data_IF_409244278094
#
_entry.id   IF_409244278094
#
_cell.length_a   1.000
_cell.length_b   1.000
_cell.length_c   1.000
_cell.angle_alpha   90.00
_cell.angle_beta   90.00
_cell.angle_gamma   90.00
#
_symmetry.space_group_name_H-M   'P 1'
#
loop_
_entity.id
_entity.type
_entity.pdbx_description
1 polymer ?
#
# COMPACT_ATOMS: atom_id res chain seq x y z
N UNK A 1 -15.39 0.11 -0.86
CA UNK A 1 -14.36 0.62 -1.43
C UNK A 1 -14.24 1.73 -2.49
N UNK A 2 -13.83 3.00 -2.89
CA UNK A 2 -14.13 3.84 -3.95
C UNK A 2 -13.24 3.72 -4.89
N UNK A 3 -13.19 3.64 -6.09
CA UNK A 3 -12.09 4.01 -7.09
C UNK A 3 -11.30 4.76 -6.38
N UNK A 4 -11.87 6.49 -5.90
CA UNK A 4 -10.82 7.49 -5.72
C UNK A 4 -10.24 6.33 -4.47
N UNK A 5 -10.15 6.26 -3.62
CA UNK A 5 -9.38 5.91 -2.43
C UNK A 5 -8.65 4.83 -2.98
N UNK A 6 -8.56 4.42 -4.69
CA UNK A 6 -7.67 3.68 -4.91
C UNK A 6 -6.31 4.33 -5.95
N UNK A 7 -6.97 4.95 -6.42
CA UNK A 7 -6.03 6.43 -6.91
C UNK A 7 -5.23 7.16 -6.12
N UNK A 8 -5.99 7.38 -5.16
CA UNK A 8 -5.08 8.44 -4.08
C UNK A 8 -3.98 7.73 -3.04
N UNK A 9 -4.38 6.35 -2.94
CA UNK A 9 -3.14 5.91 -2.91
C UNK A 9 -1.53 5.28 -3.83
N UNK A 10 -2.86 5.39 -5.18
CA UNK A 10 -1.28 5.30 -5.89
C UNK A 10 -0.68 6.38 -5.98
N UNK A 11 -1.15 7.91 -5.93
CA UNK A 11 -0.52 9.09 -6.04
C UNK A 11 0.60 9.57 -4.97
N UNK A 12 -0.05 9.12 -3.87
CA UNK A 12 0.68 9.35 -2.47
C UNK A 12 1.70 8.34 -2.63
N UNK A 13 2.09 7.00 -3.37
CA UNK A 13 2.99 6.28 -3.41
C UNK A 13 3.88 6.52 -4.83
N UNK A 14 3.20 7.84 -5.71
CA UNK A 14 4.42 8.22 -7.09
C UNK A 14 5.01 9.22 -6.35
N UNK A 15 4.66 10.21 -5.50
CA UNK A 15 4.56 11.17 -4.76
C UNK A 15 6.15 10.76 -4.18
N UNK A 16 5.79 9.94 -3.06
CA UNK A 16 6.76 9.50 -2.27
C UNK A 16 8.10 9.01 -2.57
N UNK A 17 7.83 8.81 -4.34
CA UNK A 17 9.65 8.75 -4.75
C UNK A 17 9.93 9.80 -5.86
N UNK A 18 9.41 11.19 -5.69
CA UNK A 18 9.34 12.24 -5.72
C UNK A 18 10.40 13.30 -4.69
N UNK A 19 11.16 14.25 -5.33
CA UNK A 19 11.98 14.91 -4.65
C UNK A 19 11.15 16.34 -3.59
N UNK A 20 10.14 16.05 -3.56
CA UNK A 20 9.00 16.87 -2.71
C UNK A 20 8.14 16.19 -1.65
N UNK A 21 8.55 14.79 -1.93
CA UNK A 21 8.20 14.25 -0.91
C UNK A 21 6.41 13.92 -0.72
N UNK A 22 6.30 13.71 0.67
CA UNK A 22 5.09 13.63 0.90
C UNK A 22 4.44 14.09 2.01
N UNK A 23 3.54 15.06 2.15
CA UNK A 23 2.99 15.63 3.48
C UNK A 23 3.11 13.90 4.76
N UNK A 24 4.13 14.90 5.84
CA UNK A 24 4.73 14.17 7.12
C UNK A 24 3.77 13.11 8.04
N UNK A 25 2.54 13.51 7.56
CA UNK A 25 1.46 12.80 8.24
C UNK A 25 1.07 11.43 7.11
N UNK A 26 0.62 11.28 6.11
CA UNK A 26 0.85 10.29 5.41
C UNK A 26 2.06 9.78 5.14
N UNK A 27 3.17 9.96 4.94
CA UNK A 27 4.20 9.23 5.05
C UNK A 27 4.61 8.34 6.45
N UNK A 28 4.25 9.39 7.43
CA UNK A 28 4.36 8.37 9.16
C UNK A 28 3.08 7.52 9.02
N UNK A 29 1.95 7.24 8.41
CA UNK A 29 0.93 6.47 8.51
C UNK A 29 1.25 5.35 7.81
N UNK A 30 1.97 5.87 6.32
CA UNK A 30 2.45 4.78 5.46
C UNK A 30 3.15 4.00 6.25
N UNK A 31 4.18 4.52 6.62
CA UNK A 31 5.51 3.70 7.15
C UNK A 31 4.81 2.73 8.33
N UNK A 32 4.03 3.17 9.16
CA UNK A 32 3.18 2.72 10.40
C UNK A 32 2.36 0.93 9.76
N UNK A 33 1.93 1.60 9.13
CA UNK A 33 0.49 0.55 8.22
C UNK A 33 1.60 -0.55 7.61
N UNK A 34 2.80 0.35 6.88
CA UNK A 34 3.82 -1.29 6.02
C UNK A 34 4.22 -2.11 7.39
N UNK A 35 4.84 -1.35 8.02
CA UNK A 35 5.69 -2.22 9.27
C UNK A 35 4.47 -3.39 9.84
N UNK A 36 3.29 -3.09 9.96
CA UNK A 36 2.36 -3.83 10.48
C UNK A 36 1.51 -4.95 9.64
N UNK A 37 1.86 -4.57 8.23
CA UNK A 37 1.92 -5.40 7.00
C UNK A 37 2.96 -6.71 6.82
N UNK A 38 4.27 -6.15 6.92
CA UNK A 38 5.34 -7.07 6.79
C UNK A 38 5.15 -8.14 8.05
N UNK A 39 4.66 -7.78 9.03
CA UNK A 39 4.45 -8.92 9.88
C UNK A 39 3.15 -9.76 9.80
N UNK A 40 2.51 -9.02 8.83
CA UNK A 40 0.71 -10.04 8.44
C UNK A 40 0.88 -10.95 7.59
N UNK A 41 0.06 -12.25 8.36
CA UNK A 41 0.23 -13.36 7.39
C UNK A 41 -0.55 -13.95 6.15
N UNK A 42 -0.96 -12.43 6.11
CA UNK A 42 -2.08 -12.50 4.69
C UNK A 42 -1.26 -11.61 3.68
N UNK A 43 0.23 -11.37 4.01
CA UNK A 43 1.14 -10.41 2.98
C UNK A 43 1.37 -11.19 2.36
N UNK A 44 0.73 -11.66 1.11
CA UNK A 44 1.27 -12.55 -0.19
C UNK A 44 2.25 -11.94 -1.06
N UNK A 45 3.40 -12.38 -1.77
CA UNK A 45 4.43 -12.12 -2.57
C UNK A 45 3.38 -12.95 -4.10
N UNK A 46 3.45 -12.57 -4.83
CA UNK A 46 3.28 -12.89 -7.04
C UNK A 46 4.29 -12.49 -7.42
N UNK A 47 4.94 -13.12 -7.82
CA UNK A 47 5.43 -13.21 -9.19
C UNK A 47 4.61 -11.87 -10.22
N UNK A 48 5.25 -11.07 -10.88
CA UNK A 48 4.16 -10.25 -12.23
C UNK A 48 5.47 -10.01 -13.04
N UNK A 49 4.84 -10.11 -14.73
CA UNK A 49 5.47 -9.96 -15.56
C UNK A 49 5.24 -8.22 -16.40
N UNK A 50 6.54 -7.56 -16.10
CA UNK A 50 6.69 -6.07 -16.58
C UNK A 50 7.63 -5.68 -17.63
N UNK A 51 7.50 -5.72 -18.24
CA UNK A 51 7.84 -5.13 -19.74
C UNK A 51 9.12 -6.41 -20.05
N UNK A 52 8.66 -7.47 -20.07
CA UNK A 52 9.54 -8.73 -19.98
C UNK A 52 10.32 -9.24 -19.04
N UNK A 53 10.32 -9.12 -17.46
CA UNK A 53 11.38 -8.89 -16.07
C UNK A 53 9.95 -9.35 -15.72
N UNK A 54 10.64 -10.22 -14.58
CA UNK A 54 9.61 -11.25 -13.53
C UNK A 54 10.19 -10.15 -12.36
N UNK A 55 8.93 -9.50 -11.68
CA UNK A 55 9.20 -8.81 -10.18
C UNK A 55 8.02 -9.40 -9.30
N UNK A 56 8.76 -9.18 -7.90
CA UNK A 56 7.91 -9.62 -6.97
C UNK A 56 6.74 -8.50 -6.68
N UNK A 57 5.51 -8.80 -6.78
CA UNK A 57 4.25 -7.41 -6.33
C UNK A 57 3.95 -7.82 -5.08
N UNK A 58 4.22 -6.88 -3.80
CA UNK A 58 3.26 -7.57 -2.80
C UNK A 58 1.45 -7.16 -2.57
N UNK A 59 0.74 -7.70 -2.28
CA UNK A 59 -0.56 -7.91 -1.75
C UNK A 59 -1.01 -8.19 -0.75
N UNK A 60 -2.39 -8.04 -0.24
CA UNK A 60 -2.87 -8.07 0.96
C UNK A 60 -3.64 -9.43 0.44
N UNK A 61 -3.75 -11.03 1.08
CA UNK A 61 -4.68 -11.91 0.69
C UNK A 61 -5.86 -11.83 1.34
N UNK A 62 -6.30 -10.49 2.38
CA UNK A 62 -7.65 -10.69 2.73
C UNK A 62 -8.24 -9.56 1.99
N UNK A 63 -7.95 -8.61 1.59
CA UNK A 63 -8.77 -7.64 0.43
C UNK A 63 -8.21 -7.63 -1.34
N UNK A 64 -7.01 -8.59 -1.26
CA UNK A 64 -6.46 -8.20 -2.68
C UNK A 64 -5.90 -7.30 -3.59
N UNK A 65 -5.93 -6.36 -2.61
CA UNK A 65 -5.28 -4.73 -3.08
C UNK A 65 -3.72 -5.00 -3.20
N UNK A 66 -3.27 -4.36 -3.91
CA UNK A 66 -1.87 -3.92 -3.73
C UNK A 66 -1.13 -3.33 -3.20
N UNK A 67 -0.06 -3.67 -2.52
CA UNK A 67 0.22 -3.57 -0.76
C UNK A 67 1.19 -2.00 -0.88
N UNK A 68 1.27 -1.44 -2.00
CA UNK A 68 2.02 0.17 -2.17
C UNK A 68 0.42 1.30 -2.13
N UNK A 69 -0.45 1.13 -3.22
CA UNK A 69 -1.97 1.93 -2.87
C UNK A 69 -2.72 1.64 -1.58
N UNK A 70 -2.29 1.04 -0.78
CA UNK A 70 -3.19 -0.04 0.23
C UNK A 70 -2.66 1.13 1.60
N UNK A 71 -1.23 0.73 1.99
CA UNK A 71 -0.84 1.49 2.60
C UNK A 71 -0.76 3.19 2.66
N UNK A 72 -0.64 3.66 1.65
CA UNK A 72 -0.72 4.95 1.10
C UNK A 72 -2.34 5.63 1.41
N UNK A 73 -3.29 4.97 1.62
CA UNK A 73 -4.37 5.27 0.79
C UNK A 73 -4.69 5.97 2.07
N UNK A 74 -5.09 7.06 2.63
CA UNK A 74 -5.62 7.34 3.90
C UNK A 74 -7.59 6.96 4.82
N UNK A 75 -8.04 7.28 3.62
CA UNK A 75 -9.27 6.60 3.79
C UNK A 75 -9.57 5.22 3.74
N UNK A 76 -8.59 4.35 3.72
CA UNK A 76 -8.80 2.96 3.46
C UNK A 76 -8.24 2.31 4.65
N UNK A 77 -8.92 1.18 5.45
CA UNK A 77 -8.97 0.65 6.63
C UNK A 77 -8.50 -0.76 6.37
N UNK A 78 -8.11 -1.80 7.08
CA UNK A 78 -7.24 -2.79 6.97
C UNK A 78 -8.98 -3.57 7.20
N UNK A 79 -8.91 -4.65 6.62
CA UNK A 79 -10.15 -5.59 6.20
C UNK A 79 -9.90 -6.53 7.83
N UNK A 80 -9.30 -6.67 8.44
CA UNK A 80 -8.79 -7.29 9.75
C UNK A 80 -8.38 -6.56 11.06
N UNK A 81 -8.41 -5.34 10.94
CA UNK A 81 -8.34 -4.43 11.94
C UNK A 81 -6.98 -4.00 12.35
N UNK A 82 -6.16 -4.49 11.67
CA UNK A 82 -4.84 -4.46 12.10
C UNK A 82 -4.10 -2.88 12.02
N UNK A 83 -4.98 -1.75 11.71
CA UNK A 83 -4.21 -0.51 11.09
C UNK A 83 -4.88 0.61 13.02
N UNK A 84 -4.03 1.59 13.11
CA UNK A 84 -4.52 2.49 14.17
C UNK A 84 -5.49 3.23 13.37
N UNK A 85 -6.55 3.64 14.29
CA UNK A 85 -7.85 4.07 13.61
C UNK A 85 -7.37 6.00 13.58
#
# INVERSE_FOLDING_TARGET
MSLRNIAEGWINFIKSKKPKGLPPEIEEMSIKRAEICKACPFLRSQPVTVMGKKISRYRCGKCGCAFPAMVYAPRKKCPIDKWPK
#
